data_IF_568760915716
#
_entry.id   IF_568760915716
#
_cell.length_a   1.000
_cell.length_b   1.000
_cell.length_c   1.000
_cell.angle_alpha   90.00
_cell.angle_beta   90.00
_cell.angle_gamma   90.00
#
_symmetry.space_group_name_H-M   'P 1'
#
loop_
_entity.id
_entity.type
_entity.pdbx_description
1 polymer ?
#
# COMPACT_ATOMS: atom_id res chain seq x y z
N UNK A 1 16.58 -2.61 -13.05
CA UNK A 1 15.57 -1.27 -12.60
C UNK A 1 14.86 -1.12 -13.94
N UNK A 2 13.64 -1.92 -14.45
CA UNK A 2 12.65 -0.88 -15.06
C UNK A 2 11.91 0.48 -14.45
N UNK A 3 11.50 1.46 -15.37
CA UNK A 3 11.60 2.98 -14.78
C UNK A 3 10.43 3.26 -13.72
N UNK A 4 9.67 2.34 -13.06
CA UNK A 4 8.61 2.08 -12.62
C UNK A 4 8.78 0.71 -10.89
N UNK A 5 10.18 0.90 -10.90
CA UNK A 5 10.54 -0.29 -9.33
C UNK A 5 10.79 0.92 -8.80
N UNK A 6 10.40 0.45 -7.86
CA UNK A 6 11.20 1.19 -6.11
C UNK A 6 11.48 0.13 -5.26
N UNK A 7 12.53 0.66 -4.70
CA UNK A 7 12.69 -0.09 -3.55
C UNK A 7 12.25 0.23 -2.51
N UNK A 8 11.70 -0.50 -1.51
CA UNK A 8 10.74 -0.05 -0.14
C UNK A 8 11.83 -0.40 0.78
N UNK A 9 11.57 0.32 2.09
CA UNK A 9 12.23 0.50 3.09
C UNK A 9 11.23 -0.90 3.42
N UNK A 10 11.91 -2.76 4.18
CA UNK A 10 11.70 -3.17 4.69
C UNK A 10 10.76 -3.08 6.24
N UNK A 11 11.58 -2.17 6.58
CA UNK A 11 11.41 -1.82 7.92
C UNK A 11 9.93 -1.67 8.28
N UNK A 12 9.07 -0.20 7.79
CA UNK A 12 7.80 0.30 7.08
C UNK A 12 6.92 -1.23 7.18
N UNK A 13 7.25 -1.76 6.30
CA UNK A 13 6.47 -2.56 5.67
C UNK A 13 6.18 -3.70 6.82
N UNK A 14 7.11 -3.81 7.44
CA UNK A 14 7.26 -5.46 8.37
C UNK A 14 6.43 -4.53 9.71
N UNK A 15 6.46 -3.49 10.10
CA UNK A 15 5.12 -2.49 10.92
C UNK A 15 3.79 -3.13 10.43
N UNK A 16 3.65 -2.41 9.14
CA UNK A 16 2.03 -2.66 8.65
C UNK A 16 2.01 -4.30 8.87
N UNK A 17 2.65 -5.30 8.30
CA UNK A 17 2.47 -6.27 8.77
C UNK A 17 1.86 -6.95 10.15
N UNK A 18 2.78 -6.29 10.91
CA UNK A 18 2.47 -6.69 12.17
C UNK A 18 1.01 -5.87 12.92
N UNK A 19 1.01 -5.11 12.17
CA UNK A 19 -0.12 -4.01 12.71
C UNK A 19 -1.90 -4.43 12.13
N UNK A 20 -1.62 -5.16 10.63
CA UNK A 20 -2.71 -6.02 9.88
C UNK A 20 -2.70 -7.63 9.54
N UNK A 21 -3.87 -7.84 9.20
CA UNK A 21 -3.93 -8.72 8.22
C UNK A 21 -3.37 -9.35 7.22
N UNK A 22 -2.76 -8.01 6.82
CA UNK A 22 -2.22 -7.95 5.14
C UNK A 22 -0.77 -9.00 5.26
N UNK A 23 -0.29 -9.08 3.95
CA UNK A 23 0.76 -9.84 3.98
C UNK A 23 1.85 -8.91 3.29
N UNK A 24 2.85 -9.51 3.52
CA UNK A 24 4.14 -8.64 3.15
C UNK A 24 4.11 -7.85 1.65
N UNK A 25 3.82 -8.64 1.11
CA UNK A 25 3.49 -8.55 -0.43
C UNK A 25 2.70 -6.89 -0.63
N UNK A 26 1.54 -7.39 0.02
CA UNK A 26 0.57 -6.30 -0.01
C UNK A 26 0.54 -4.81 1.08
N UNK A 27 1.24 -4.94 1.75
CA UNK A 27 2.12 -3.77 2.49
C UNK A 27 3.26 -3.03 2.00
N UNK A 28 3.89 -3.90 1.11
CA UNK A 28 4.89 -3.31 0.62
C UNK A 28 4.40 -2.03 -0.40
N UNK A 29 2.89 -2.37 -1.31
CA UNK A 29 2.74 -1.25 -2.14
C UNK A 29 2.46 -0.15 -1.20
N UNK A 30 1.29 -0.36 0.26
CA UNK A 30 1.47 0.70 1.38
C UNK A 30 2.34 1.07 1.25
N UNK A 31 3.50 0.63 2.00
CA UNK A 31 4.76 1.81 2.43
C UNK A 31 5.05 2.39 1.39
N UNK A 32 5.04 2.25 0.16
CA UNK A 32 5.60 2.74 -1.47
C UNK A 32 4.63 3.76 -1.26
N UNK A 33 3.23 3.70 -1.03
CA UNK A 33 2.10 4.86 -1.04
C UNK A 33 2.50 6.11 -0.23
N UNK A 34 2.62 5.50 1.06
CA UNK A 34 2.87 5.92 2.18
C UNK A 34 3.60 7.09 1.82
N UNK A 35 5.37 6.35 1.83
CA UNK A 35 6.27 6.98 1.31
C UNK A 35 6.36 8.10 -0.14
N UNK A 36 5.93 7.96 -0.88
CA UNK A 36 5.36 8.79 -2.05
C UNK A 36 4.50 9.82 -1.61
N UNK A 37 3.34 9.83 -0.94
CA UNK A 37 2.43 10.15 0.24
C UNK A 37 1.38 10.64 -1.46
N UNK A 38 1.24 9.06 -1.77
CA UNK A 38 -0.03 9.65 -2.86
C UNK A 38 -1.10 8.28 -2.42
N UNK A 39 -2.06 8.12 -2.85
CA UNK A 39 -3.17 6.95 -2.42
C UNK A 39 -2.84 6.13 -3.22
N UNK A 40 -3.04 4.69 -2.94
CA UNK A 40 -3.01 3.06 -3.09
C UNK A 40 -4.14 2.54 -3.87
N UNK A 41 -4.27 2.26 -5.21
CA UNK A 41 -5.81 2.29 -5.84
C UNK A 41 -5.60 0.81 -5.61
N UNK A 42 -6.56 -0.19 -5.51
CA UNK A 42 -6.28 -1.10 -4.85
C UNK A 42 -7.66 -2.19 -4.62
N UNK A 43 -7.85 -3.18 -5.45
CA UNK A 43 -9.08 -4.16 -4.83
C UNK A 43 -8.90 -4.71 -3.80
N UNK A 44 -8.02 -4.84 -3.24
CA UNK A 44 -7.72 -6.01 -1.52
C UNK A 44 -8.22 -5.33 -0.85
N UNK A 45 -7.91 -6.24 0.38
CA UNK A 45 -8.52 -6.12 2.06
C UNK A 45 -7.24 -4.97 2.52
N UNK A 46 -6.65 -3.98 1.81
CA UNK A 46 -5.71 -3.20 2.11
C UNK A 46 -6.66 -2.09 2.17
N UNK A 47 -7.65 -1.84 1.10
CA UNK A 47 -8.85 -0.89 1.35
C UNK A 47 -8.95 -0.74 3.01
N UNK A 48 -9.64 -1.58 3.82
CA UNK A 48 -10.34 -2.06 4.95
C UNK A 48 -9.07 -1.85 6.12
N UNK A 49 -8.11 -2.18 6.14
CA UNK A 49 -7.03 -2.54 6.68
C UNK A 49 -6.26 -0.88 6.68
N UNK A 50 -6.09 -0.27 5.84
CA UNK A 50 -5.21 1.34 5.54
C UNK A 50 -6.23 2.03 5.12
N UNK A 51 -7.36 2.50 5.31
CA UNK A 51 -8.33 3.28 4.53
C UNK A 51 -8.09 4.36 4.44
N UNK A 52 -6.91 5.10 4.84
CA UNK A 52 -6.33 6.19 5.17
C UNK A 52 -5.19 6.76 3.74
N UNK A 53 -4.85 5.73 3.42
CA UNK A 53 -3.48 4.95 2.34
C UNK A 53 -4.47 4.38 1.37
N UNK A 54 -5.03 3.42 1.18
CA UNK A 54 -5.85 2.71 0.07
C UNK A 54 -7.17 2.71 -0.25
N UNK A 55 -7.89 2.79 -1.46
CA UNK A 55 -9.04 3.21 -2.19
C UNK A 55 -9.57 2.27 -2.96
N UNK A 56 -10.87 1.77 -3.09
CA UNK A 56 -11.04 1.47 -4.30
C UNK A 56 -11.33 2.02 -5.79
N UNK A 57 -10.81 1.39 -6.97
CA UNK A 57 -10.99 2.24 -8.40
C UNK A 57 -11.91 2.92 -8.19
N UNK A 58 -13.39 2.54 -8.03
CA UNK A 58 -14.64 3.29 -8.18
C UNK A 58 -14.27 4.72 -7.49
N UNK A 59 -13.80 4.53 -6.22
CA UNK A 59 -13.79 5.60 -5.22
C UNK A 59 -12.47 6.57 -6.32
N UNK A 60 -11.71 5.86 -7.29
CA UNK A 60 -10.55 7.03 -7.84
C UNK A 60 -11.12 7.49 -9.08
N UNK A 61 -12.36 7.10 -9.54
CA UNK A 61 -12.73 7.59 -10.97
C UNK A 61 -13.74 8.55 -10.80
N UNK A 62 -13.98 8.89 -9.42
CA UNK A 62 -15.47 9.52 -9.16
C UNK A 62 -14.66 10.98 -8.40
#
# INVERSE_FOLDING_TARGET
MDANEFEVNPTPVLSLVSDSSCSAYDCEFVALADDLNVRLVTFKKNIREFPKIAISPEEFVT
#
